data_IF_522130755068
#
_entry.id   IF_522130755068
#
_cell.length_a   1.000
_cell.length_b   1.000
_cell.length_c   1.000
_cell.angle_alpha   90.00
_cell.angle_beta   90.00
_cell.angle_gamma   90.00
#
_symmetry.space_group_name_H-M   'P 1'
#
loop_
_entity.id
_entity.type
_entity.pdbx_description
1 polymer ?
#
# COMPACT_ATOMS: atom_id res chain seq x y z
N UNK A 1 -3.45 -14.54 24.47
CA UNK A 1 -3.01 -14.46 23.54
C UNK A 1 -3.31 -13.88 23.45
N UNK A 2 -2.76 -13.46 23.04
CA UNK A 2 -3.19 -12.59 22.69
C UNK A 2 -2.58 -11.93 21.30
N UNK A 3 -2.18 -12.56 20.72
CA UNK A 3 -1.85 -11.79 19.57
C UNK A 3 -2.46 -10.58 18.90
N UNK A 4 -1.60 -9.66 18.47
CA UNK A 4 -2.27 -8.55 17.85
C UNK A 4 -2.05 -9.08 16.50
N UNK A 5 -2.82 -9.87 15.80
CA UNK A 5 -2.80 -10.09 14.62
C UNK A 5 -2.64 -8.79 13.89
N UNK A 6 -2.05 -8.69 12.46
CA UNK A 6 -1.87 -8.10 11.95
C UNK A 6 -3.44 -7.50 11.27
N UNK A 7 -3.76 -6.02 11.53
CA UNK A 7 -4.80 -5.81 11.40
C UNK A 7 -5.31 -5.70 9.42
N UNK A 8 -6.22 -5.78 9.15
CA UNK A 8 -6.57 -5.61 7.33
C UNK A 8 -8.12 -4.37 7.55
N UNK A 9 -7.88 -3.43 7.09
CA UNK A 9 -8.75 -2.66 6.94
C UNK A 9 -9.72 -2.59 5.51
N UNK A 10 -10.62 -2.62 5.51
CA UNK A 10 -11.96 -1.96 4.00
C UNK A 10 -10.82 -1.27 3.64
N UNK A 11 -11.31 -1.59 2.22
CA UNK A 11 -10.49 -0.26 1.42
C UNK A 11 -11.29 0.77 1.02
N UNK A 12 -12.37 1.07 2.00
CA UNK A 12 -13.05 2.30 2.08
C UNK A 12 -12.13 3.08 3.26
N UNK A 13 -11.53 2.49 4.58
CA UNK A 13 -11.21 3.17 5.18
C UNK A 13 -9.94 3.02 4.85
N UNK A 14 -9.39 2.44 4.35
CA UNK A 14 -7.71 2.61 3.63
C UNK A 14 -7.83 3.74 2.96
N UNK A 15 -8.87 4.14 1.59
CA UNK A 15 -9.05 5.29 0.96
C UNK A 15 -8.72 6.53 1.39
N UNK A 16 -9.48 6.56 3.00
CA UNK A 16 -9.93 7.69 3.76
C UNK A 16 -8.43 8.23 4.42
N UNK A 17 -7.91 7.24 4.66
CA UNK A 17 -6.58 7.82 5.39
C UNK A 17 -5.38 7.32 4.35
N UNK A 18 -5.66 7.14 3.01
CA UNK A 18 -4.48 7.50 2.04
C UNK A 18 -3.54 8.74 2.02
N UNK A 19 -4.39 9.76 2.40
CA UNK A 19 -3.12 11.19 2.39
C UNK A 19 -3.05 11.51 3.78
N UNK A 20 -3.25 10.84 4.82
CA UNK A 20 -2.84 11.23 6.07
C UNK A 20 -1.55 10.97 6.53
N UNK A 21 -1.16 12.04 7.26
CA UNK A 21 0.59 11.71 7.76
C UNK A 21 0.71 10.47 8.67
N UNK A 22 1.30 9.42 8.07
CA UNK A 22 1.52 8.32 8.54
C UNK A 22 2.73 7.16 8.42
N UNK A 23 3.71 7.03 9.33
CA UNK A 23 4.70 5.82 8.85
C UNK A 23 3.91 4.97 8.08
N UNK A 24 4.52 4.30 6.54
CA UNK A 24 4.29 2.85 6.26
C UNK A 24 5.68 2.53 6.08
N UNK A 25 5.67 1.22 6.68
CA UNK A 25 6.87 0.62 6.01
C UNK A 25 6.52 -0.95 5.57
N UNK A 26 7.86 -1.30 4.30
CA UNK A 26 7.73 -1.97 3.58
C UNK A 26 9.42 -2.78 3.36
N UNK A 27 9.35 -4.01 2.72
CA UNK A 27 11.36 -3.83 2.65
C UNK A 27 11.43 -3.41 2.04
N UNK A 28 11.16 -2.53 1.00
CA UNK A 28 11.52 -0.98 -0.12
C UNK A 28 11.67 -0.30 0.70
N UNK A 29 11.67 0.31 2.03
CA UNK A 29 11.97 1.39 2.56
C UNK A 29 9.86 1.89 3.17
N UNK A 30 10.18 3.21 3.85
CA UNK A 30 8.90 3.87 4.13
C UNK A 30 8.64 4.55 3.26
N UNK A 31 7.34 5.24 3.14
CA UNK A 31 6.70 5.99 3.52
C UNK A 31 6.06 6.88 4.27
N UNK A 32 5.74 8.26 4.24
CA UNK A 32 4.91 8.84 5.09
C UNK A 32 3.76 9.26 4.68
N UNK A 33 3.07 8.77 4.01
CA UNK A 33 1.59 8.72 3.54
C UNK A 33 0.82 7.39 3.10
N UNK A 34 0.57 6.45 2.93
CA UNK A 34 -0.21 5.69 2.37
C UNK A 34 -0.22 5.45 0.64
N UNK A 35 -0.65 6.84 0.49
CA UNK A 35 -1.16 6.84 -1.25
C UNK A 35 0.71 6.76 -1.77
N UNK A 36 1.72 7.43 -1.21
CA UNK A 36 3.19 7.33 -1.56
C UNK A 36 3.36 5.50 -1.69
N UNK A 37 3.02 4.93 -0.22
CA UNK A 37 3.51 3.91 -0.56
C UNK A 37 2.80 2.82 -1.88
N UNK A 38 1.47 2.94 -2.42
CA UNK A 38 0.93 2.78 -3.26
C UNK A 38 1.36 2.98 -4.41
N UNK A 39 2.08 4.36 -4.60
CA UNK A 39 2.21 4.64 -6.13
C UNK A 39 3.39 3.94 -6.39
N UNK A 40 4.24 3.99 -5.02
CA UNK A 40 5.64 3.25 -5.40
C UNK A 40 5.69 1.60 -5.82
N UNK A 41 4.14 0.73 -5.19
CA UNK A 41 3.87 0.00 -5.38
C UNK A 41 3.28 -0.24 -6.80
N UNK A 42 2.63 0.20 -7.18
CA UNK A 42 2.46 0.45 -8.94
C UNK A 42 3.36 0.86 -9.85
N UNK A 43 4.53 1.11 -9.56
CA UNK A 43 5.52 1.78 -10.04
C UNK A 43 6.48 0.16 -10.12
N UNK A 44 6.28 -0.01 -9.17
CA UNK A 44 7.11 -1.71 -8.91
C UNK A 44 6.56 -2.80 -9.98
N UNK A 45 5.11 -2.33 -9.64
CA UNK A 45 4.17 -3.47 -10.69
C UNK A 45 4.53 -3.47 -11.81
N UNK A 46 4.17 -2.41 -12.65
CA UNK A 46 4.62 -2.04 -13.67
C UNK A 46 5.94 -2.39 -14.79
N UNK A 47 6.69 -2.80 -13.33
CA UNK A 47 8.43 -2.93 -13.84
C UNK A 47 8.04 -4.48 -14.42
N UNK A 48 6.94 -5.36 -13.71
CA UNK A 48 7.08 -6.55 -13.73
C UNK A 48 7.94 -7.21 -12.24
N UNK A 49 7.65 -6.75 -11.12
CA UNK A 49 8.13 -7.40 -10.24
C UNK A 49 7.16 -7.36 -9.18
N UNK A 50 6.98 -7.93 -7.99
CA UNK A 50 5.85 -7.53 -6.85
C UNK A 50 6.27 -7.09 -5.81
N UNK A 51 5.64 -5.72 -5.23
CA UNK A 51 6.08 -4.87 -4.34
C UNK A 51 5.65 -5.63 -3.02
N UNK A 52 6.31 -4.74 -2.14
CA UNK A 52 6.15 -5.90 -0.56
C UNK A 52 5.03 -5.41 0.13
N UNK A 53 4.56 -5.70 0.83
CA UNK A 53 2.93 -5.47 1.72
C UNK A 53 3.44 -4.22 2.56
N UNK A 54 2.66 -3.28 2.86
CA UNK A 54 3.08 -1.94 3.48
C UNK A 54 2.49 -2.54 4.89
N UNK A 55 2.93 -1.89 6.18
CA UNK A 55 2.23 -1.83 7.11
C UNK A 55 2.81 -0.60 8.25
N UNK A 56 1.80 -0.19 8.75
CA UNK A 56 1.96 0.76 9.53
C UNK A 56 2.04 0.30 11.15
N UNK A 57 2.71 1.25 11.87
CA UNK A 57 3.01 1.42 13.13
C UNK A 57 1.86 0.65 14.10
N UNK A 58 0.92 1.05 13.92
CA UNK A 58 -0.38 0.56 14.27
C UNK A 58 -0.81 -0.50 14.24
N UNK A 59 -0.40 -1.47 13.14
CA UNK A 59 -0.38 -2.88 12.67
C UNK A 59 -0.99 -3.10 11.61
N UNK A 60 -1.57 -1.80 11.09
CA UNK A 60 -2.62 -2.15 9.68
C UNK A 60 -2.14 -2.12 9.23
N UNK A 61 -2.03 -3.82 7.84
CA UNK A 61 -1.20 -4.21 6.56
C UNK A 61 -1.92 -4.03 5.74
N UNK A 62 -1.16 -3.79 4.64
CA UNK A 62 -1.93 -3.66 3.19
C UNK A 62 -1.31 -4.30 2.53
N UNK A 63 -2.11 -5.41 1.65
CA UNK A 63 -1.25 -6.75 1.27
C UNK A 63 -1.47 -6.68 -0.48
N UNK A 64 -0.54 -7.19 -0.83
CA UNK A 64 -0.89 -7.08 -3.15
C UNK A 64 -2.31 -7.12 -3.14
N UNK A 65 -2.93 -7.64 -2.55
CA UNK A 65 -4.46 -8.42 -3.36
C UNK A 65 -5.11 -6.79 -3.08
N UNK A 66 -4.92 -6.24 -2.03
CA UNK A 66 -5.40 -4.95 -1.65
C UNK A 66 -5.25 -3.35 -2.74
N UNK A 67 -4.02 -3.84 -2.77
CA UNK A 67 -3.24 -2.83 -3.91
C UNK A 67 -3.55 -2.37 -5.04
N UNK A 68 -4.27 -3.60 -5.42
CA UNK A 68 -5.31 -3.23 -6.87
C UNK A 68 -6.39 -2.62 -6.44
N UNK A 69 -7.21 -3.07 -5.87
CA UNK A 69 -8.39 -2.13 -5.30
C UNK A 69 -8.12 -0.75 -5.18
N UNK A 70 -7.37 -0.75 -4.48
CA UNK A 70 -6.92 0.75 -4.00
C UNK A 70 -6.18 1.65 -5.36
N UNK A 71 -5.52 1.00 -5.71
CA UNK A 71 -5.39 1.94 -6.91
C UNK A 71 -6.41 2.19 -7.77
N UNK A 72 -7.31 1.65 -8.02
CA UNK A 72 -8.22 1.89 -8.85
C UNK A 72 -9.33 2.97 -8.07
N UNK A 73 -9.08 2.69 -6.82
CA UNK A 73 -10.02 3.46 -6.23
C UNK A 73 -9.56 5.06 -5.71
N UNK A 74 -8.10 5.08 -6.26
CA UNK A 74 -7.50 6.18 -5.97
C UNK A 74 -7.22 7.15 -6.72
N UNK A 75 -7.44 6.20 -8.29
CA UNK A 75 -6.78 6.90 -9.56
C UNK A 75 -5.26 6.26 -9.55
N UNK A 76 -4.66 5.68 -9.35
CA UNK A 76 -3.46 5.28 -9.15
C UNK A 76 -3.24 4.42 -10.23
N UNK A 77 -2.11 4.90 -11.33
CA UNK A 77 -2.04 4.16 -12.49
C UNK A 77 -0.67 3.44 -12.53
N UNK A 78 -0.78 2.03 -12.86
CA UNK A 78 0.44 1.20 -12.95
C UNK A 78 1.33 1.58 -13.76
N UNK A 79 1.83 2.03 -14.09
CA UNK A 79 2.77 2.54 -15.98
C UNK A 79 4.26 1.38 -15.95
N UNK A 80 3.42 1.24 -16.78
CA UNK A 80 4.28 0.00 -17.75
C UNK A 80 5.65 0.92 -17.88
N UNK A 81 6.73 0.11 -17.86
CA UNK A 81 7.67 1.17 -18.46
C UNK A 81 7.58 0.74 -20.24
N UNK A 82 8.31 1.78 -21.16
CA UNK A 82 8.32 1.84 -22.09
C UNK A 82 8.53 0.42 -22.97
N UNK A 83 7.85 0.06 -24.15
CA UNK A 83 8.05 -1.38 -24.22
C UNK A 83 9.22 -1.46 -25.17
#
# INVERSE_FOLDING_TARGET
>A
MDQHPTRQMPADELVEIADQPQLWISKDGYVKTLRAGLVRAAHITGQGRSPYPLESANGTRVELAQMSRLWSRLGIVQEKGPA
#
